data_IF_411849301331
#
_entry.id   IF_411849301331
#
_cell.length_a   1.000
_cell.length_b   1.000
_cell.length_c   1.000
_cell.angle_alpha   90.00
_cell.angle_beta   90.00
_cell.angle_gamma   90.00
#
_symmetry.space_group_name_H-M   'P 1'
#
loop_
_entity.id
_entity.type
_entity.pdbx_description
1 polymer ?
#
# COMPACT_ATOMS: atom_id res chain seq x y z
N UNK A 1 57.07 -12.36 -36.90
CA UNK A 1 57.99 -12.25 -35.11
C UNK A 1 56.45 -12.81 -34.03
N UNK A 2 56.62 -13.85 -33.60
CA UNK A 2 55.71 -14.07 -32.54
C UNK A 2 55.34 -13.69 -31.64
N UNK A 3 54.33 -12.35 -31.53
CA UNK A 3 54.33 -11.88 -30.45
C UNK A 3 53.28 -12.49 -29.80
N UNK A 4 53.54 -13.55 -28.68
CA UNK A 4 52.32 -14.12 -28.03
C UNK A 4 52.03 -12.82 -26.84
N UNK A 5 50.92 -12.62 -27.09
CA UNK A 5 49.70 -11.44 -25.72
C UNK A 5 49.30 -12.17 -25.08
N UNK A 6 48.84 -11.70 -23.86
CA UNK A 6 47.60 -12.20 -22.47
C UNK A 6 46.58 -12.24 -23.20
N UNK A 7 45.28 -12.97 -22.46
CA UNK A 7 44.04 -12.82 -22.65
C UNK A 7 43.39 -11.33 -22.45
N UNK A 8 44.36 -10.66 -21.46
CA UNK A 8 43.68 -9.62 -20.81
C UNK A 8 44.03 -8.31 -22.53
N UNK A 9 44.98 -7.91 -22.53
CA UNK A 9 45.27 -7.46 -24.00
C UNK A 9 44.50 -8.06 -25.31
N UNK A 10 44.18 -8.84 -25.50
CA UNK A 10 43.37 -9.49 -26.57
C UNK A 10 42.07 -8.94 -26.00
N UNK A 11 41.39 -9.17 -25.33
CA UNK A 11 40.34 -8.84 -24.88
C UNK A 11 39.77 -7.40 -25.08
N UNK A 12 41.24 -6.36 -24.65
CA UNK A 12 40.99 -4.79 -24.68
C UNK A 12 41.21 -5.12 -26.49
N UNK A 13 41.83 -5.67 -27.20
CA UNK A 13 42.18 -4.79 -28.55
C UNK A 13 40.96 -5.80 -29.68
N UNK A 14 40.22 -6.58 -29.04
CA UNK A 14 39.11 -7.16 -29.72
C UNK A 14 37.39 -6.10 -29.39
N UNK A 15 38.24 -5.21 -28.28
CA UNK A 15 36.93 -4.77 -27.27
C UNK A 15 35.86 -5.56 -26.99
N UNK A 16 36.63 -6.71 -26.12
CA UNK A 16 35.41 -7.92 -25.43
C UNK A 16 35.77 -8.02 -24.32
N UNK A 17 34.98 -8.63 -22.83
CA UNK A 17 34.92 -9.04 -22.11
C UNK A 17 36.10 -10.36 -22.18
N UNK A 18 37.30 -10.51 -21.28
CA UNK A 18 37.90 -11.69 -20.99
C UNK A 18 37.54 -12.90 -21.30
N UNK A 19 36.67 -13.35 -20.26
CA UNK A 19 34.90 -13.94 -20.31
C UNK A 19 35.07 -15.10 -21.42
N UNK A 20 34.53 -13.93 -22.33
CA UNK A 20 34.21 -14.10 -23.58
C UNK A 20 35.35 -14.84 -24.23
N UNK A 21 36.62 -13.82 -24.73
CA UNK A 21 37.80 -14.62 -25.19
C UNK A 21 37.86 -16.03 -24.64
N UNK A 22 37.81 -16.25 -23.30
CA UNK A 22 37.79 -17.78 -23.29
C UNK A 22 36.65 -18.97 -23.80
N UNK A 23 35.43 -18.13 -23.74
CA UNK A 23 34.50 -18.81 -24.49
C UNK A 23 34.66 -18.67 -25.60
N UNK A 24 35.10 -18.16 -26.76
CA UNK A 24 35.33 -18.37 -27.72
C UNK A 24 36.09 -19.65 -28.23
N UNK A 25 37.60 -19.18 -27.58
CA UNK A 25 38.38 -20.08 -27.97
C UNK A 25 38.00 -21.73 -27.47
N UNK A 26 37.56 -21.84 -26.16
CA UNK A 26 36.35 -23.28 -26.29
C UNK A 26 35.58 -23.96 -27.33
N UNK A 27 35.10 -22.92 -27.24
CA UNK A 27 33.57 -22.96 -28.95
C UNK A 27 33.96 -23.21 -29.68
N UNK A 28 35.43 -22.58 -30.26
CA UNK A 28 35.88 -22.79 -31.72
C UNK A 28 37.01 -23.33 -31.81
N UNK A 29 37.57 -23.63 -30.98
CA UNK A 29 38.56 -24.18 -30.80
C UNK A 29 40.10 -23.73 -31.11
N UNK A 30 40.20 -22.51 -30.83
CA UNK A 30 41.31 -21.66 -31.49
C UNK A 30 42.61 -22.09 -30.37
N UNK A 31 43.81 -22.68 -31.15
CA UNK A 31 44.71 -23.42 -30.62
C UNK A 31 45.46 -21.86 -29.61
N UNK A 32 45.51 -22.12 -28.51
CA UNK A 32 46.36 -21.19 -27.46
C UNK A 32 47.38 -22.10 -26.92
N UNK A 33 48.20 -20.99 -26.75
CA UNK A 33 49.74 -21.89 -25.87
C UNK A 33 49.18 -21.35 -23.99
N UNK A 34 49.52 -22.13 -23.25
CA UNK A 34 49.86 -22.17 -21.85
C UNK A 34 50.96 -21.65 -21.31
N UNK A 35 51.36 -20.64 -20.61
CA UNK A 35 52.75 -20.32 -19.84
C UNK A 35 52.31 -21.62 -19.16
N UNK A 36 53.53 -21.85 -17.95
CA UNK A 36 53.82 -22.41 -17.19
C UNK A 36 53.30 -22.33 -15.50
N UNK A 37 52.35 -20.98 -15.61
CA UNK A 37 51.14 -20.79 -15.02
C UNK A 37 50.02 -20.92 -15.34
N UNK A 38 49.63 -21.50 -16.56
CA UNK A 38 48.59 -21.75 -17.35
C UNK A 38 47.71 -20.69 -17.85
N UNK A 39 48.21 -19.65 -17.71
CA UNK A 39 47.82 -18.40 -18.39
C UNK A 39 47.97 -18.33 -20.12
N UNK A 40 46.33 -18.12 -20.70
CA UNK A 40 46.41 -18.52 -21.87
C UNK A 40 47.34 -17.43 -22.35
N UNK A 41 48.29 -17.34 -23.59
CA UNK A 41 48.40 -16.65 -24.33
C UNK A 41 48.72 -17.19 -26.09
N UNK A 42 48.17 -16.22 -26.58
CA UNK A 42 47.36 -16.37 -27.99
C UNK A 42 48.80 -15.83 -28.97
N UNK A 43 48.97 -16.42 -30.06
CA UNK A 43 49.83 -16.00 -31.06
C UNK A 43 48.74 -15.04 -32.01
N UNK A 44 49.09 -13.99 -33.24
CA UNK A 44 48.32 -13.58 -34.46
C UNK A 44 47.81 -14.14 -34.79
N UNK A 45 47.83 -15.52 -35.44
CA UNK A 45 46.85 -16.17 -36.06
C UNK A 45 45.43 -16.53 -35.06
N UNK A 46 45.62 -16.38 -33.95
CA UNK A 46 44.84 -16.95 -32.55
C UNK A 46 43.80 -15.50 -32.36
N UNK A 47 44.26 -14.72 -32.66
CA UNK A 47 43.69 -13.21 -32.40
C UNK A 47 42.44 -12.86 -34.22
N UNK A 48 43.43 -13.16 -35.16
CA UNK A 48 43.03 -13.10 -36.91
C UNK A 48 41.43 -13.98 -36.26
N UNK A 49 41.23 -15.50 -35.64
CA UNK A 49 40.26 -16.20 -35.64
C UNK A 49 39.19 -15.71 -35.13
N UNK A 50 39.84 -14.86 -33.64
CA UNK A 50 38.69 -14.17 -32.83
C UNK A 50 38.49 -13.31 -33.41
N UNK A 51 38.97 -12.44 -34.30
CA UNK A 51 38.23 -11.27 -34.55
C UNK A 51 37.39 -11.76 -35.72
N UNK A 52 37.42 -12.62 -36.83
CA UNK A 52 36.32 -13.53 -37.87
C UNK A 52 35.29 -14.33 -36.76
N UNK A 53 35.29 -14.08 -35.38
CA UNK A 53 34.52 -14.84 -34.84
C UNK A 53 33.77 -13.43 -34.58
N UNK A 54 34.64 -12.41 -33.81
CA UNK A 54 33.67 -11.15 -33.68
C UNK A 54 32.37 -10.44 -34.54
N UNK A 55 33.30 -10.39 -35.97
CA UNK A 55 32.64 -10.12 -37.07
C UNK A 55 31.18 -10.55 -37.41
N UNK A 56 31.29 -12.59 -36.97
CA UNK A 56 30.14 -13.35 -37.61
C UNK A 56 29.08 -13.17 -36.10
N UNK A 57 29.52 -13.03 -34.63
CA UNK A 57 28.99 -12.81 -33.69
C UNK A 57 28.26 -11.24 -33.47
N UNK A 58 28.70 -10.63 -33.65
CA UNK A 58 28.77 -8.54 -33.52
C UNK A 58 28.74 -8.28 -34.78
N UNK A 59 27.97 -8.18 -35.87
CA UNK A 59 28.03 -7.12 -36.86
C UNK A 59 27.98 -5.93 -36.29
N UNK A 60 28.68 -5.15 -37.16
CA UNK A 60 29.52 -3.53 -37.04
C UNK A 60 28.45 -2.48 -36.53
N UNK A 61 27.23 -3.15 -35.93
CA UNK A 61 26.30 -1.94 -35.79
C UNK A 61 26.24 -1.33 -34.51
N UNK A 62 27.12 -1.93 -33.39
CA UNK A 62 26.98 -1.40 -32.06
C UNK A 62 28.93 -1.01 -31.77
N UNK A 63 28.96 0.36 -31.91
CA UNK A 63 29.92 1.36 -31.70
C UNK A 63 29.24 1.76 -29.95
N UNK A 64 28.47 1.33 -29.55
CA UNK A 64 28.54 1.35 -28.31
C UNK A 64 29.54 1.08 -27.13
N UNK A 65 30.27 2.45 -27.52
CA UNK A 65 31.47 2.39 -25.93
C UNK A 65 30.62 1.97 -24.57
N UNK A 66 30.47 0.92 -24.12
CA UNK A 66 30.68 0.77 -22.62
C UNK A 66 31.76 0.90 -22.08
N UNK A 67 31.96 2.57 -22.30
CA UNK A 67 32.95 2.96 -21.26
C UNK A 67 32.51 2.69 -19.45
N UNK A 68 33.53 2.20 -18.61
CA UNK A 68 33.09 2.08 -17.64
C UNK A 68 33.33 3.31 -16.75
N UNK A 69 32.59 4.54 -17.54
CA UNK A 69 32.41 5.66 -16.77
C UNK A 69 31.57 5.40 -15.38
N UNK A 70 32.67 6.05 -14.37
CA UNK A 70 31.92 6.37 -13.27
C UNK A 70 30.46 5.50 -12.70
N UNK A 71 30.28 5.17 -11.61
CA UNK A 71 29.19 5.15 -10.55
C UNK A 71 28.47 6.45 -11.01
N UNK A 72 26.74 6.01 -11.25
CA UNK A 72 26.21 7.21 -12.02
C UNK A 72 26.20 8.67 -10.95
N UNK A 73 26.22 9.64 -10.93
CA UNK A 73 26.48 10.80 -9.98
C UNK A 73 25.60 10.33 -8.60
N UNK A 74 25.70 9.67 -7.98
CA UNK A 74 25.14 9.81 -6.89
C UNK A 74 24.13 10.92 -5.99
N UNK A 75 24.42 12.19 -6.33
CA UNK A 75 23.56 13.17 -5.99
C UNK A 75 22.32 13.62 -7.07
N UNK A 76 22.46 13.30 -8.11
CA UNK A 76 20.41 13.19 -8.65
C UNK A 76 19.76 12.07 -8.65
N UNK A 77 20.21 10.82 -8.10
CA UNK A 77 19.20 10.14 -7.92
C UNK A 77 19.02 9.96 -6.02
N UNK A 78 19.85 10.71 -5.39
CA UNK A 78 19.82 11.20 -3.91
C UNK A 78 18.86 12.23 -3.79
N UNK A 79 19.27 13.66 -4.77
CA UNK A 79 18.04 14.42 -5.33
C UNK A 79 16.66 13.67 -5.43
N UNK A 80 16.79 13.36 -6.73
CA UNK A 80 15.14 12.40 -6.64
C UNK A 80 14.48 11.50 -5.15
N UNK A 81 15.60 10.72 -4.93
CA UNK A 81 14.79 10.59 -3.38
C UNK A 81 14.28 11.15 -2.42
N UNK A 82 15.03 12.38 -2.28
CA UNK A 82 15.13 13.21 -1.23
C UNK A 82 13.59 14.04 -2.21
N UNK A 83 13.34 14.19 -2.69
CA UNK A 83 11.98 15.06 -3.52
C UNK A 83 10.96 13.83 -2.98
N UNK A 84 11.36 12.62 -3.20
CA UNK A 84 9.72 11.55 -2.93
C UNK A 84 9.63 11.43 -1.73
N UNK A 85 10.69 11.51 -0.67
CA UNK A 85 10.50 11.53 0.63
C UNK A 85 9.69 12.48 1.21
N UNK A 86 10.00 14.18 0.57
CA UNK A 86 9.34 15.43 0.78
C UNK A 86 7.90 15.00 0.58
N UNK A 87 7.22 14.14 -0.70
CA UNK A 87 6.25 14.06 -0.90
C UNK A 87 5.07 13.06 -0.36
N UNK A 88 6.43 11.96 0.17
CA UNK A 88 5.70 11.18 0.86
C UNK A 88 5.21 11.41 2.68
N UNK A 89 6.31 12.35 2.85
CA UNK A 89 6.00 13.10 4.05
C UNK A 89 4.69 14.25 4.07
N UNK A 90 4.74 15.12 3.07
CA UNK A 90 3.57 15.66 2.27
C UNK A 90 2.20 15.25 1.93
N UNK A 91 1.83 13.71 1.68
CA UNK A 91 1.15 12.76 1.61
C UNK A 91 0.81 12.26 2.50
N UNK A 92 1.35 11.46 3.69
CA UNK A 92 1.27 11.57 4.70
C UNK A 92 0.82 12.88 5.82
N UNK A 93 1.18 13.72 6.16
CA UNK A 93 0.73 14.78 6.59
C UNK A 93 -1.13 15.16 6.55
N UNK A 94 -1.40 15.51 5.11
CA UNK A 94 -2.68 15.26 4.53
C UNK A 94 -3.41 14.16 4.74
N UNK A 95 -3.16 12.77 4.72
CA UNK A 95 -3.28 11.81 5.26
C UNK A 95 -3.83 11.64 6.57
N UNK A 96 -3.17 12.06 7.79
CA UNK A 96 -3.64 12.60 9.14
C UNK A 96 -4.61 13.08 9.36
N UNK A 97 -4.29 14.55 8.85
CA UNK A 97 -5.36 15.92 8.57
C UNK A 97 -6.70 15.26 8.08
N UNK A 98 -6.53 14.44 6.95
CA UNK A 98 -8.07 14.03 6.82
C UNK A 98 -8.22 13.08 7.26
N UNK A 99 -7.83 11.86 8.59
CA UNK A 99 -8.32 11.29 8.88
C UNK A 99 -8.80 12.04 10.29
N UNK A 100 -8.44 13.22 10.88
CA UNK A 100 -8.97 13.51 12.05
C UNK A 100 -10.24 14.72 11.58
N UNK A 101 -10.42 15.24 10.40
CA UNK A 101 -11.39 15.68 9.71
C UNK A 101 -12.72 15.17 9.65
N UNK A 102 -12.34 13.50 8.76
CA UNK A 102 -13.54 12.81 9.33
C UNK A 102 -13.88 12.12 10.45
N UNK A 103 -13.16 12.31 11.16
CA UNK A 103 -13.85 11.17 12.61
C UNK A 103 -14.20 12.73 12.99
N UNK A 104 -13.75 13.99 13.29
CA UNK A 104 -14.67 15.23 13.76
C UNK A 104 -15.82 15.15 13.33
N UNK A 105 -16.02 15.18 12.04
CA UNK A 105 -17.12 14.95 11.48
C UNK A 105 -18.36 13.79 12.07
N UNK A 106 -17.68 12.87 11.77
CA UNK A 106 -18.56 11.68 12.22
C UNK A 106 -18.81 11.89 14.06
N UNK A 107 -18.11 12.43 14.71
CA UNK A 107 -18.35 12.35 16.04
C UNK A 107 -19.22 13.41 16.48
N UNK A 108 -19.21 14.47 15.34
CA UNK A 108 -20.13 15.60 15.28
C UNK A 108 -21.76 15.22 15.08
N UNK A 109 -21.59 14.03 13.84
CA UNK A 109 -22.33 13.72 13.30
C UNK A 109 -23.40 12.73 14.68
N UNK A 110 -22.58 11.68 14.91
CA UNK A 110 -23.07 10.65 16.07
C UNK A 110 -23.47 11.99 17.11
N UNK A 111 -23.37 13.06 17.68
CA UNK A 111 -23.60 13.56 19.08
C UNK A 111 -25.08 14.53 18.42
N UNK A 112 -25.01 14.61 17.12
CA UNK A 112 -26.68 14.93 16.73
C UNK A 112 -27.60 13.97 16.70
N UNK A 113 -27.35 13.05 15.92
CA UNK A 113 -28.43 11.57 16.04
C UNK A 113 -28.45 10.78 17.69
N UNK A 114 -27.69 11.12 18.45
CA UNK A 114 -27.79 10.53 19.72
C UNK A 114 -29.16 12.16 20.75
N UNK A 115 -28.63 13.25 20.33
CA UNK A 115 -29.61 14.41 20.68
C UNK A 115 -30.75 13.76 19.87
N UNK A 116 -30.99 13.29 19.15
CA UNK A 116 -32.54 13.34 18.22
C UNK A 116 -32.81 12.13 18.65
N UNK A 117 -32.12 11.31 18.99
CA UNK A 117 -32.82 9.98 19.82
C UNK A 117 -32.92 9.96 21.19
N UNK A 118 -32.14 11.22 21.90
CA UNK A 118 -33.26 11.43 23.33
C UNK A 118 -34.60 12.93 23.31
N UNK A 119 -34.27 13.27 22.17
CA UNK A 119 -35.81 14.22 21.93
C UNK A 119 -36.49 13.14 21.70
N UNK A 120 -36.47 12.49 20.78
CA UNK A 120 -37.52 11.14 20.48
C UNK A 120 -38.26 10.73 21.70
N UNK A 121 -37.45 10.12 22.58
CA UNK A 121 -37.50 9.29 23.50
C UNK A 121 -38.11 10.26 24.73
N UNK A 122 -37.55 11.59 24.83
CA UNK A 122 -38.21 12.71 25.66
C UNK A 122 -39.82 12.73 25.12
N UNK A 123 -40.13 12.65 23.66
CA UNK A 123 -41.19 12.74 23.76
C UNK A 123 -42.44 11.82 23.57
N UNK A 124 -41.82 10.40 23.25
CA UNK A 124 -42.43 9.53 23.67
C UNK A 124 -42.81 9.23 25.42
N UNK A 125 -41.68 9.68 26.05
CA UNK A 125 -42.37 9.82 27.74
C UNK A 125 -43.24 10.68 27.80
N UNK A 126 -43.23 11.74 27.15
CA UNK A 126 -44.23 12.44 27.55
C UNK A 126 -45.67 12.04 27.12
N UNK A 127 -46.13 11.48 25.78
CA UNK A 127 -47.06 10.66 25.60
C UNK A 127 -47.47 9.69 26.33
N UNK A 128 -46.42 8.72 26.94
CA UNK A 128 -47.02 7.69 27.61
C UNK A 128 -47.49 8.87 29.08
N UNK A 129 -47.04 9.86 29.67
CA UNK A 129 -47.50 10.17 30.47
C UNK A 129 -49.07 10.44 30.37
N UNK A 130 -48.82 11.53 29.49
CA UNK A 130 -50.25 12.10 28.61
C UNK A 130 -51.47 10.71 29.16
N UNK A 131 -51.33 9.72 28.36
CA UNK A 131 -51.96 8.52 28.15
C UNK A 131 -52.44 7.72 29.42
N UNK A 132 -51.26 7.94 30.23
CA UNK A 132 -51.73 7.20 32.17
C UNK A 132 -52.41 8.11 32.59
N UNK A 133 -52.07 9.78 32.15
CA UNK A 133 -53.26 10.28 33.09
C UNK A 133 -54.73 10.51 32.56
N UNK A 134 -54.38 10.52 31.76
CA UNK A 134 -55.93 10.34 30.62
C UNK A 134 -56.94 8.68 31.26
N UNK A 135 -56.11 8.15 31.32
CA UNK A 135 -56.84 6.82 31.83
C UNK A 135 -56.67 6.99 33.44
N UNK A 136 -56.00 7.49 33.88
CA UNK A 136 -56.44 7.74 35.56
C UNK A 136 -57.64 8.53 35.85
N UNK A 137 -57.56 9.69 34.92
CA UNK A 137 -59.03 10.92 35.00
C UNK A 137 -60.37 9.80 34.47
N UNK A 138 -59.76 9.23 33.35
CA UNK A 138 -61.15 8.33 32.79
C UNK A 138 -61.39 7.08 34.24
N UNK A 139 -60.86 6.90 34.32
CA UNK A 139 -60.86 5.63 35.48
C UNK A 139 -61.76 6.37 36.94
N UNK A 140 -61.22 7.98 37.14
CA UNK A 140 -62.08 8.87 38.38
C UNK A 140 -63.39 9.21 37.99
N UNK A 141 -63.80 9.45 36.82
CA UNK A 141 -64.96 9.58 35.91
C UNK A 141 -65.58 8.63 36.25
N UNK A 142 -65.48 7.36 36.03
CA UNK A 142 -66.32 6.53 36.24
C UNK A 142 -66.28 5.55 37.40
N UNK A 143 -65.33 5.93 38.85
CA UNK A 143 -66.06 6.33 39.99
C UNK A 143 -66.32 7.05 40.66
N UNK A 144 -67.44 7.36 40.04
CA UNK A 144 -68.53 8.32 40.66
C UNK A 144 -69.22 8.25 42.33
N UNK A 145 -69.67 8.97 43.03
CA UNK A 145 -69.91 8.59 44.71
C UNK A 145 -70.97 7.63 44.18
N UNK A 146 -70.47 6.49 45.12
CA UNK A 146 -71.65 5.65 45.46
C UNK A 146 -72.92 6.03 46.01
N UNK A 147 -73.63 6.06 45.66
CA UNK A 147 -74.91 6.45 46.51
C UNK A 147 -75.00 4.99 47.67
N UNK A 148 -75.07 5.02 48.96
CA UNK A 148 -75.14 4.65 49.62
C UNK A 148 -77.22 3.80 50.05
N UNK A 149 -77.27 3.15 48.72
CA UNK A 149 -78.85 2.59 49.11
C UNK A 149 -78.32 1.61 49.81
N UNK A 150 -78.50 1.82 50.92
CA UNK A 150 -78.44 0.21 52.33
C UNK A 150 -79.10 0.62 53.61
N UNK A 151 -79.66 1.88 53.76
CA UNK A 151 -79.50 1.58 55.23
C UNK A 151 -81.03 2.36 55.75
N UNK A 152 -82.55 2.47 54.98
CA UNK A 152 -83.84 2.41 55.28
C UNK A 152 -84.76 1.23 55.04
N UNK A 153 -83.95 -0.25 54.28
CA UNK A 153 -84.86 -1.15 53.87
C UNK A 153 -85.09 -1.46 55.27
N UNK A 154 -84.35 -1.72 56.57
CA UNK A 154 -84.59 -2.53 57.71
C UNK A 154 -85.54 -1.66 58.41
N UNK A 155 -85.91 -0.63 58.09
CA UNK A 155 -87.40 0.01 58.78
C UNK A 155 -88.50 -0.11 59.01
N UNK A 156 -89.07 -1.26 57.28
CA UNK A 156 -90.39 -1.32 57.27
C UNK A 156 -90.76 -3.02 57.65
N UNK A 157 -89.84 -3.70 58.19
CA UNK A 157 -89.88 -5.37 58.31
C UNK A 157 -90.84 -5.43 59.82
N UNK A 158 -90.56 -4.45 60.51
CA UNK A 158 -91.15 -4.76 61.64
C UNK A 158 -92.85 -4.08 62.00
N UNK A 159 -93.91 -4.63 62.28
CA UNK A 159 -95.11 -4.77 61.89
C UNK A 159 -96.27 -5.68 61.65
N UNK A 160 -96.48 -6.95 62.07
CA UNK A 160 -97.69 -7.76 62.13
C UNK A 160 -97.46 -8.41 63.25
#
# INVERSE_FOLDING_TARGET
>A
MATLVKTKTVAEVLRVAPKTVQTWVRKYQIPVQTNDRGHYLYDHKAIDRLQSVKSTQMPEENEGFVERETKPPYGEAEKRMDDILRRLDHLEQMIEQKADEVVSFQLLKHRQELDEVQSSLAVMDDNLKHLQNDKVESQRKLEGPKKERGKLANMFLFSS
#
